data_IF_923465618629
#
_entry.id   IF_923465618629
#
_cell.length_a   1.000
_cell.length_b   1.000
_cell.length_c   1.000
_cell.angle_alpha   90.00
_cell.angle_beta   90.00
_cell.angle_gamma   90.00
#
_symmetry.space_group_name_H-M   'P 1'
#
loop_
_entity.id
_entity.type
_entity.pdbx_description
1 polymer ?
#
# COMPACT_ATOMS: atom_id res chain seq x y z
N UNK A 1 -9.64 -14.68 10.00
CA UNK A 1 -11.21 -14.37 10.36
C UNK A 1 -12.15 -15.06 10.17
N UNK A 2 -13.24 -16.32 10.24
CA UNK A 2 -13.72 -16.69 10.08
C UNK A 2 -14.94 -15.95 9.22
N UNK A 3 -15.46 -16.05 7.76
CA UNK A 3 -16.13 -15.64 6.59
C UNK A 3 -17.57 -14.67 7.41
N UNK A 4 -17.98 -15.79 8.92
CA UNK A 4 -19.14 -15.68 9.52
C UNK A 4 -18.94 -14.28 10.49
N UNK A 5 -17.74 -13.96 11.25
CA UNK A 5 -17.28 -12.59 11.68
C UNK A 5 -17.52 -11.96 10.71
N UNK A 6 -17.22 -11.55 9.77
CA UNK A 6 -17.40 -10.60 8.61
C UNK A 6 -18.80 -10.43 8.13
N UNK A 7 -19.49 -11.45 8.01
CA UNK A 7 -20.54 -10.95 7.29
C UNK A 7 -21.68 -10.42 9.03
N UNK A 8 -21.44 -10.46 9.93
CA UNK A 8 -21.81 -10.37 11.44
C UNK A 8 -21.25 -8.79 11.56
N UNK A 9 -20.30 -8.89 10.48
CA UNK A 9 -19.63 -6.75 11.11
C UNK A 9 -20.27 -6.02 10.51
N UNK A 10 -20.47 -6.52 8.69
CA UNK A 10 -20.53 -5.99 7.96
C UNK A 10 -22.58 -6.16 7.92
N UNK A 11 -23.32 -6.72 8.65
CA UNK A 11 -24.75 -6.98 9.01
C UNK A 11 -25.58 -7.59 8.12
N UNK A 12 -24.80 -8.75 7.26
CA UNK A 12 -25.53 -9.23 6.02
C UNK A 12 -25.47 -11.00 6.25
N UNK A 13 -26.39 -11.29 5.44
CA UNK A 13 -26.36 -13.27 6.26
C UNK A 13 -25.06 -13.31 5.35
N UNK A 14 -24.28 -14.76 5.92
CA UNK A 14 -23.57 -15.77 4.93
C UNK A 14 -23.77 -16.00 4.16
N UNK A 15 -24.46 -16.26 3.59
CA UNK A 15 -25.40 -16.84 1.86
C UNK A 15 -25.06 -15.29 0.98
N UNK A 16 -25.33 -14.08 1.41
CA UNK A 16 -24.80 -13.26 0.55
C UNK A 16 -23.44 -12.82 0.16
N UNK A 17 -23.01 -13.21 1.18
CA UNK A 17 -21.03 -12.90 1.23
C UNK A 17 -20.43 -14.03 -0.02
N UNK A 18 -21.64 -15.33 0.32
CA UNK A 18 -20.69 -16.44 -1.23
C UNK A 18 -21.63 -16.03 -2.03
N UNK A 19 -22.25 -15.39 -2.09
CA UNK A 19 -23.46 -15.06 -3.44
C UNK A 19 -22.11 -14.14 -4.40
N UNK A 20 -21.98 -12.97 -3.83
CA UNK A 20 -21.28 -12.25 -3.91
C UNK A 20 -19.33 -12.65 -4.05
N UNK A 21 -19.24 -13.15 -3.16
CA UNK A 21 -17.69 -14.02 -3.30
C UNK A 21 -17.69 -14.80 -3.20
N UNK A 22 -17.82 -16.32 -3.89
CA UNK A 22 -17.82 -17.39 -4.52
C UNK A 22 -17.00 -18.19 -3.36
N UNK A 23 -15.45 -17.48 -3.85
CA UNK A 23 -14.47 -18.37 -2.85
C UNK A 23 -14.24 -17.16 -1.89
N UNK A 24 -13.47 -17.93 -0.48
CA UNK A 24 -12.47 -16.80 0.54
C UNK A 24 -11.64 -16.07 -0.40
N UNK A 25 -10.77 -16.61 -1.54
CA UNK A 25 -10.08 -16.08 -2.78
C UNK A 25 -9.72 -14.92 -2.69
N UNK A 26 -11.68 -14.97 -3.42
CA UNK A 26 -12.41 -13.82 -4.37
C UNK A 26 -12.62 -12.83 -2.86
N UNK A 27 -12.99 -12.88 -2.18
CA UNK A 27 -13.09 -11.97 -0.84
C UNK A 27 -11.75 -11.31 -0.80
N UNK A 28 -10.88 -12.19 -0.27
CA UNK A 28 -9.21 -11.48 0.02
C UNK A 28 -9.01 -10.22 -1.44
N UNK A 29 -9.01 -10.95 -2.71
CA UNK A 29 -9.17 -10.07 -3.75
C UNK A 29 -9.95 -8.66 -3.82
N UNK A 30 -10.94 -8.70 -3.27
CA UNK A 30 -11.91 -7.57 -3.85
C UNK A 30 -11.68 -6.62 -2.40
N UNK A 31 -11.14 -7.44 -1.17
CA UNK A 31 -10.66 -6.53 0.05
C UNK A 31 -9.48 -5.65 -0.06
N UNK A 32 -8.57 -6.69 -0.77
CA UNK A 32 -7.10 -5.84 -1.22
C UNK A 32 -7.55 -4.88 -2.45
N UNK A 33 -8.01 -5.70 -3.37
CA UNK A 33 -8.13 -3.87 -4.17
C UNK A 33 -9.15 -2.94 -3.86
N UNK A 34 -9.72 -2.84 -2.68
CA UNK A 34 -10.60 -1.99 -2.21
C UNK A 34 -9.22 -0.81 -1.70
N UNK A 35 -8.34 -1.77 -0.81
CA UNK A 35 -7.54 -1.16 0.23
C UNK A 35 -6.20 -0.46 -0.90
N UNK A 36 -6.13 -0.89 -2.19
CA UNK A 36 -5.29 -0.21 -3.19
C UNK A 36 -6.04 0.74 -3.25
N UNK A 37 -6.78 0.71 -3.86
CA UNK A 37 -7.70 1.99 -4.13
C UNK A 37 -7.88 3.11 -3.03
N UNK A 38 -8.06 2.93 -1.96
CA UNK A 38 -8.36 3.84 -0.62
C UNK A 38 -6.79 4.30 -0.63
N UNK A 39 -5.63 4.07 -1.00
CA UNK A 39 -4.54 4.41 -1.03
C UNK A 39 -3.85 5.43 -1.96
N UNK A 40 -4.79 5.08 -2.96
CA UNK A 40 -4.54 5.58 -4.62
C UNK A 40 -5.08 7.06 -4.13
N UNK A 41 -6.22 6.64 -3.50
CA UNK A 41 -7.24 8.41 -3.62
C UNK A 41 -6.43 9.31 -2.60
N UNK A 42 -5.78 8.30 -1.84
CA UNK A 42 -5.02 9.62 -0.36
C UNK A 42 -4.16 10.63 -1.25
N UNK A 43 -3.59 9.82 -2.25
CA UNK A 43 -2.41 10.48 -2.78
C UNK A 43 -2.62 12.39 -3.25
N UNK A 44 -3.50 12.48 -3.98
CA UNK A 44 -4.13 13.47 -4.57
C UNK A 44 -4.77 14.52 -3.02
N UNK A 45 -5.29 13.75 -2.06
CA UNK A 45 -5.80 14.40 -1.38
C UNK A 45 -4.81 14.94 -0.04
N UNK A 46 -3.61 14.22 -0.05
CA UNK A 46 -2.79 14.36 0.96
C UNK A 46 -2.15 16.00 0.21
N UNK A 47 -1.47 15.77 -1.05
CA UNK A 47 -1.07 17.40 -1.83
C UNK A 47 -1.86 18.43 -1.95
N UNK A 48 -3.00 17.97 -1.45
CA UNK A 48 -4.20 19.49 -1.23
C UNK A 48 -4.04 19.79 0.27
N UNK A 49 -3.81 19.04 1.09
CA UNK A 49 -4.35 19.30 2.37
C UNK A 49 -2.76 19.80 3.24
N UNK A 50 -1.34 18.66 2.70
CA UNK A 50 -0.34 18.79 3.30
C UNK A 50 0.74 20.49 2.57
N UNK A 51 0.85 21.12 3.44
CA UNK A 51 1.68 22.51 3.37
C UNK A 51 3.08 22.51 2.17
N UNK A 52 3.26 21.08 2.41
CA UNK A 52 4.88 20.61 1.76
C UNK A 52 4.51 19.36 0.80
N UNK A 53 4.86 19.55 -0.67
CA UNK A 53 4.76 17.61 -1.10
C UNK A 53 5.38 16.97 -0.60
N UNK A 54 6.54 17.44 0.01
CA UNK A 54 7.43 16.12 0.80
C UNK A 54 6.61 15.38 2.14
N UNK A 55 6.18 16.70 2.64
CA UNK A 55 5.43 15.97 4.21
C UNK A 55 4.11 14.86 3.59
N UNK A 56 3.34 15.47 2.08
CA UNK A 56 2.33 14.76 1.33
C UNK A 56 3.17 13.18 1.63
N UNK A 57 4.21 13.06 1.15
CA UNK A 57 5.01 12.37 0.21
C UNK A 57 5.00 11.14 1.93
N UNK A 58 5.93 11.35 2.50
CA UNK A 58 6.11 10.73 4.12
C UNK A 58 4.65 10.26 4.19
N UNK A 59 3.68 11.32 4.43
CA UNK A 59 1.96 10.58 5.38
C UNK A 59 1.87 9.42 3.96
N UNK A 60 1.93 9.60 2.54
CA UNK A 60 1.54 8.47 1.63
C UNK A 60 2.43 7.43 1.65
N UNK A 61 4.26 7.38 1.95
CA UNK A 61 4.58 5.91 2.00
C UNK A 61 4.74 5.37 3.15
N UNK A 62 3.67 6.17 4.42
CA UNK A 62 3.76 5.82 5.88
C UNK A 62 2.24 4.68 5.32
N UNK A 63 1.37 5.25 4.93
CA UNK A 63 0.37 4.63 4.63
C UNK A 63 0.25 3.24 3.90
N UNK A 64 1.50 3.27 3.10
CA UNK A 64 1.79 2.06 2.02
C UNK A 64 2.35 1.40 2.44
N UNK A 65 3.25 1.60 3.88
CA UNK A 65 4.58 0.75 4.26
C UNK A 65 3.38 0.23 5.55
N UNK A 66 1.90 0.73 6.15
CA UNK A 66 1.45 0.19 7.18
C UNK A 66 0.36 -0.71 6.19
N UNK A 67 0.02 -0.42 5.17
CA UNK A 67 -1.10 -1.57 4.29
C UNK A 67 0.54 -2.53 3.68
N UNK A 68 1.25 -2.89 3.51
CA UNK A 68 2.21 -3.54 3.28
C UNK A 68 2.31 -4.65 4.87
N UNK A 69 2.79 -3.98 5.53
CA UNK A 69 2.86 -4.71 7.15
C UNK A 69 1.62 -5.40 7.32
N UNK A 70 0.78 -4.34 7.42
CA UNK A 70 -0.64 -5.29 7.46
C UNK A 70 -1.25 -6.67 6.74
N UNK A 71 -1.07 -6.33 5.67
CA UNK A 71 -1.69 -7.72 4.77
C UNK A 71 -0.31 -8.46 4.19
N UNK A 72 0.57 -8.73 5.02
CA UNK A 72 1.85 -10.18 5.10
C UNK A 72 0.57 -11.08 5.12
N UNK A 73 -0.34 -11.24 5.42
CA UNK A 73 -0.62 -12.50 6.16
C UNK A 73 -1.64 -12.86 4.63
N UNK A 74 -1.75 -11.83 3.95
CA UNK A 74 -2.68 -12.55 2.59
C UNK A 74 -1.90 -12.75 1.57
N UNK A 75 -0.95 -12.27 1.09
CA UNK A 75 0.37 -12.77 -0.15
C UNK A 75 0.40 -14.46 0.52
N UNK A 76 0.32 -15.08 2.29
CA UNK A 76 0.55 -16.60 1.81
C UNK A 76 -0.84 -17.11 1.29
N UNK A 77 -2.20 -16.86 1.64
CA UNK A 77 -3.27 -17.59 1.08
C UNK A 77 -3.40 -17.00 -0.30
N UNK A 78 -2.40 -15.87 -1.06
CA UNK A 78 -2.43 -16.11 -2.50
C UNK A 78 -1.85 -16.90 -3.21
N UNK A 79 -0.29 -17.51 -1.94
CA UNK A 79 0.69 -18.17 -3.03
C UNK A 79 0.25 -19.50 -3.68
N UNK A 80 -1.14 -20.33 -3.56
CA UNK A 80 -1.52 -21.13 -3.96
C UNK A 80 -2.23 -20.79 -5.22
N UNK A 81 -2.46 -19.60 -5.75
CA UNK A 81 -2.53 -19.42 -7.37
C UNK A 81 -2.00 -18.45 -7.93
N UNK A 82 -0.95 -18.28 -8.43
CA UNK A 82 -0.18 -17.66 -8.61
C UNK A 82 -0.69 -16.85 -9.62
N UNK A 83 -1.50 -17.26 -10.04
CA UNK A 83 -2.45 -16.25 -11.54
C UNK A 83 -2.88 -15.33 -10.82
N UNK A 84 -3.66 -15.83 -10.16
CA UNK A 84 -4.19 -14.35 -8.89
C UNK A 84 -3.32 -13.57 -8.43
N UNK A 85 -2.57 -14.34 -7.65
CA UNK A 85 -1.13 -13.16 -7.13
C UNK A 85 -0.75 -12.39 -8.17
N UNK A 86 -0.07 -12.79 -9.22
CA UNK A 86 0.29 -12.02 -10.76
C UNK A 86 -0.54 -11.01 -11.07
N UNK A 87 -2.02 -11.11 -11.27
CA UNK A 87 -2.98 -10.11 -11.15
C UNK A 87 -3.04 -8.93 -10.53
N UNK A 88 -3.32 -9.26 -9.50
CA UNK A 88 -3.56 -8.47 -8.23
C UNK A 88 -2.10 -7.71 -8.01
N UNK A 89 -0.78 -8.16 -8.16
CA UNK A 89 0.36 -7.48 -7.69
C UNK A 89 0.71 -6.64 -9.01
N UNK A 90 0.57 -7.33 -10.53
CA UNK A 90 0.20 -5.68 -11.64
C UNK A 90 -1.14 -4.87 -11.28
N UNK A 91 -2.14 -5.07 -11.11
CA UNK A 91 -2.85 -3.67 -10.58
C UNK A 91 -2.36 -3.09 -9.51
N UNK A 92 -1.71 -3.32 -8.11
CA UNK A 92 -1.34 -3.07 -7.28
C UNK A 92 -0.02 -1.47 -8.15
N UNK A 93 0.73 -2.50 -8.59
CA UNK A 93 1.48 -1.78 -9.45
C UNK A 93 1.15 -0.58 -10.77
N UNK A 94 0.55 -1.08 -11.32
CA UNK A 94 -0.38 -0.26 -12.25
C UNK A 94 -0.85 1.48 -11.59
N UNK A 95 -1.70 0.93 -10.20
CA UNK A 95 -2.65 2.07 -9.60
C UNK A 95 -1.40 2.63 -8.84
N UNK A 96 -0.22 2.45 -7.96
CA UNK A 96 0.31 2.64 -6.86
C UNK A 96 1.13 4.05 -7.83
N UNK A 97 1.72 3.15 -8.46
CA UNK A 97 3.68 3.65 -9.10
C UNK A 97 2.77 5.32 -9.48
N UNK A 98 1.72 5.22 -10.72
CA UNK A 98 1.20 6.65 -10.68
C UNK A 98 0.97 7.59 -9.49
N UNK A 99 0.59 7.51 -8.84
CA UNK A 99 0.55 7.89 -7.30
C UNK A 99 2.02 8.63 -6.91
N UNK A 100 3.11 8.17 -6.57
CA UNK A 100 3.78 8.00 -5.94
C UNK A 100 4.64 9.19 -7.10
N UNK A 101 4.62 8.86 -7.96
CA UNK A 101 5.03 9.18 -9.62
C UNK A 101 4.47 11.12 -9.54
N UNK A 102 3.31 11.38 -8.89
CA UNK A 102 2.46 12.83 -8.72
C UNK A 102 3.59 13.33 -7.54
N UNK A 103 3.20 12.49 -6.11
CA UNK A 103 3.96 13.01 -5.52
C UNK A 103 5.77 13.58 -5.41
N UNK A 104 6.38 12.61 -6.25
CA UNK A 104 7.63 13.28 -6.31
C UNK A 104 8.11 14.29 -7.01
N UNK A 105 6.69 14.49 -8.56
CA UNK A 105 6.98 15.53 -8.73
C UNK A 105 6.65 16.43 -8.43
N UNK A 106 5.28 16.67 -7.60
CA UNK A 106 5.21 18.10 -6.43
C UNK A 106 6.63 18.41 -5.74
N UNK A 107 6.67 17.11 -4.99
CA UNK A 107 8.09 17.53 -4.35
C UNK A 107 9.58 18.53 -5.01
N UNK A 108 9.82 17.53 -6.15
CA UNK A 108 10.90 17.99 -7.23
C UNK A 108 10.53 19.53 -7.20
N UNK A 109 9.31 19.92 -8.07
CA UNK A 109 8.88 21.23 -8.51
C UNK A 109 8.85 21.87 -7.31
N UNK A 110 8.93 21.54 -5.82
CA UNK A 110 8.69 22.82 -4.92
C UNK A 110 10.35 22.42 -4.56
N UNK A 111 11.25 22.25 -5.28
CA UNK A 111 12.91 22.34 -4.79
C UNK A 111 12.87 21.69 -3.51
N UNK A 112 12.10 20.75 -3.03
CA UNK A 112 12.56 19.68 -1.43
C UNK A 112 12.91 18.74 -1.90
N UNK A 113 12.74 17.92 -3.53
CA UNK A 113 13.91 17.02 -3.64
C UNK A 113 15.08 17.09 -4.82
N UNK A 114 15.42 16.26 -4.63
CA UNK A 114 15.84 16.26 -6.62
C UNK A 114 15.42 15.39 -7.34
N UNK A 115 14.79 16.09 -8.80
CA UNK A 115 14.27 15.67 -9.79
C UNK A 115 14.94 14.14 -10.15
N UNK A 116 13.92 13.04 -11.21
CA UNK A 116 14.62 12.25 -11.66
C UNK A 116 14.58 10.75 -10.93
N UNK A 117 13.74 10.76 -9.51
CA UNK A 117 13.59 9.69 -8.68
C UNK A 117 12.76 8.64 -9.77
N UNK A 118 13.24 7.47 -9.69
CA UNK A 118 11.91 6.39 -10.25
C UNK A 118 11.03 5.87 -8.88
N UNK A 119 9.79 6.32 -9.19
CA UNK A 119 8.56 5.82 -8.30
C UNK A 119 8.50 4.37 -8.13
N UNK A 120 8.46 3.76 -9.35
CA UNK A 120 9.09 2.20 -9.08
C UNK A 120 10.18 1.51 -7.98
N UNK A 121 11.31 2.25 -8.73
CA UNK A 121 12.51 1.76 -7.73
C UNK A 121 12.09 2.31 -6.38
N UNK A 122 11.75 3.45 -5.28
CA UNK A 122 11.40 3.57 -4.63
C UNK A 122 10.22 2.74 -3.97
N UNK A 123 9.08 2.41 -4.11
CA UNK A 123 8.30 1.80 -3.61
C UNK A 123 8.98 0.62 -3.61
N UNK A 124 9.86 -0.35 -4.25
CA UNK A 124 9.89 -1.48 -4.68
C UNK A 124 11.39 -1.38 -3.56
N UNK A 125 11.96 -0.52 -3.11
CA UNK A 125 12.60 -0.43 -2.34
C UNK A 125 12.00 -0.77 -1.04
N UNK A 126 11.26 0.42 -0.87
CA UNK A 126 10.23 0.71 0.64
C UNK A 126 9.51 -1.05 0.81
N UNK A 127 9.12 -1.83 -0.22
CA UNK A 127 8.98 -3.16 -0.02
C UNK A 127 9.41 -4.17 0.58
N UNK A 128 11.00 -3.92 0.20
CA UNK A 128 12.01 -4.49 0.56
C UNK A 128 12.52 -4.51 2.12
N UNK A 129 12.48 -3.28 2.57
CA UNK A 129 12.37 -3.22 3.88
C UNK A 129 11.19 -3.27 4.98
N UNK A 130 10.11 -3.93 4.16
CA UNK A 130 8.76 -4.62 4.61
C UNK A 130 9.08 -5.86 4.67
N UNK A 131 10.08 -6.28 4.14
CA UNK A 131 10.17 -8.12 4.24
C UNK A 131 10.70 -8.37 5.78
N UNK A 132 9.63 -9.57 5.79
CA UNK A 132 9.92 -10.47 7.31
C UNK A 132 9.50 -9.54 8.74
N UNK A 133 8.96 -7.92 8.53
CA UNK A 133 8.53 -7.27 9.67
C UNK A 133 8.22 -7.73 10.60
N UNK A 134 7.24 -8.80 10.30
CA UNK A 134 6.42 -9.85 11.38
C UNK A 134 7.21 -10.26 11.92
N UNK A 135 8.83 -10.71 11.70
CA UNK A 135 9.30 -11.97 12.53
C UNK A 135 10.44 -12.12 14.03
N UNK A 136 10.73 -10.65 13.36
CA UNK A 136 11.56 -9.73 14.48
C UNK A 136 11.02 -8.67 14.87
N UNK A 137 11.00 -8.49 16.67
CA UNK A 137 10.65 -7.49 16.94
C UNK A 137 11.44 -6.61 17.25
N UNK A 138 12.84 -6.85 16.94
CA UNK A 138 13.59 -5.55 16.95
C UNK A 138 13.72 -5.00 15.71
N UNK A 139 13.21 -5.43 14.71
CA UNK A 139 13.12 -4.27 13.57
C UNK A 139 11.99 -3.82 12.82
N UNK A 140 12.12 -2.85 12.88
CA UNK A 140 11.03 -1.69 12.51
C UNK A 140 10.78 -1.15 11.13
N UNK A 141 10.23 -1.67 10.28
CA UNK A 141 10.10 -0.92 9.24
C UNK A 141 9.85 0.47 8.91
N UNK A 142 8.81 0.84 9.52
CA UNK A 142 8.00 1.93 9.92
C UNK A 142 9.48 3.02 10.01
N UNK A 143 10.37 2.65 11.05
CA UNK A 143 11.67 3.93 11.19
C UNK A 143 12.79 3.63 9.82
N UNK A 144 13.13 2.57 9.25
CA UNK A 144 14.11 2.86 8.44
C UNK A 144 13.42 3.70 7.03
N UNK A 145 11.90 3.40 6.74
CA UNK A 145 11.30 4.26 5.93
C UNK A 145 11.10 6.01 6.07
N UNK A 146 10.93 6.24 7.20
CA UNK A 146 11.33 7.27 7.51
C UNK A 146 12.59 8.34 7.50
N UNK A 147 13.22 7.46 7.87
CA UNK A 147 14.75 7.94 7.45
C UNK A 147 14.90 8.27 6.28
N UNK A 148 14.81 6.63 5.35
CA UNK A 148 14.89 7.00 4.03
C UNK A 148 14.08 8.18 3.46
N UNK A 149 13.07 8.35 3.59
CA UNK A 149 12.01 9.46 2.55
C UNK A 149 12.61 10.95 3.39
N UNK A 150 13.02 11.02 4.59
CA UNK A 150 14.08 11.91 4.99
C UNK A 150 15.33 12.34 4.28
N UNK A 151 15.92 11.34 4.07
CA UNK A 151 17.06 11.94 3.00
C UNK A 151 16.38 11.95 2.26
N UNK A 152 15.66 11.86 1.39
CA UNK A 152 15.51 12.90 0.08
C UNK A 152 15.18 13.93 -0.17
N UNK A 153 15.51 14.28 0.83
CA UNK A 153 15.47 15.82 1.01
C UNK A 153 16.82 16.93 0.89
N UNK A 154 16.27 17.60 0.14
CA UNK A 154 17.88 18.27 -0.41
C UNK A 154 17.95 19.28 0.54
N UNK A 155 19.26 19.46 1.01
CA UNK A 155 19.61 20.27 2.27
C UNK A 155 20.17 21.63 1.28
#
# INVERSE_FOLDING_TARGET
MPVRDIAARARVGVGTIYRHFPTRADLIVAVYRHQVEACAEAGPVLLAECERPHDALARWIGMFVDFLVTKHGLAEVLRSDAAAFQTLHAYFINRLVPVCEQLLEAAAAAGEIRPGLDAYELLRGVGGLCFGAGSDPRYSPQHLVELLIAGLRIQ
#
